data_IF_484096891471
#
_entry.id   IF_484096891471
#
_cell.length_a   1.000
_cell.length_b   1.000
_cell.length_c   1.000
_cell.angle_alpha   90.00
_cell.angle_beta   90.00
_cell.angle_gamma   90.00
#
_symmetry.space_group_name_H-M   'P 1'
#
loop_
_entity.id
_entity.type
_entity.pdbx_description
1 polymer ?
#
# COMPACT_ATOMS: atom_id res chain seq x y z
N UNK A 1 -11.21 -22.44 10.66
CA UNK A 1 -10.06 -21.47 11.00
C UNK A 1 -10.66 -19.73 11.61
N UNK A 2 -9.81 -20.06 12.59
CA UNK A 2 -10.42 -18.88 13.49
C UNK A 2 -9.47 -17.62 13.32
N UNK A 3 -10.03 -16.66 12.75
CA UNK A 3 -9.62 -15.58 11.88
C UNK A 3 -8.79 -14.68 13.14
N UNK A 4 -7.74 -14.47 13.59
CA UNK A 4 -7.07 -13.92 15.11
C UNK A 4 -6.80 -12.37 15.06
N UNK A 5 -7.32 -11.62 15.76
CA UNK A 5 -7.23 -10.53 15.71
C UNK A 5 -5.82 -9.94 15.20
N UNK A 6 -4.63 -10.08 14.70
CA UNK A 6 -3.86 -10.17 14.21
C UNK A 6 -3.72 -10.07 12.53
N UNK A 7 -4.58 -11.19 12.39
CA UNK A 7 -5.12 -11.60 11.03
C UNK A 7 -5.91 -10.58 10.67
N UNK A 8 -7.13 -9.89 11.63
CA UNK A 8 -8.09 -8.73 11.11
C UNK A 8 -6.94 -7.70 10.76
N UNK A 9 -5.94 -7.10 11.57
CA UNK A 9 -5.40 -6.15 11.26
C UNK A 9 -4.46 -6.41 10.40
N UNK A 10 -3.95 -7.26 9.89
CA UNK A 10 -3.07 -7.50 8.74
C UNK A 10 -4.30 -7.47 7.42
N UNK A 11 -5.23 -7.88 7.39
CA UNK A 11 -6.08 -7.71 6.29
C UNK A 11 -6.36 -6.17 6.38
N UNK A 12 -6.60 -5.56 7.44
CA UNK A 12 -7.32 -4.29 7.00
C UNK A 12 -5.85 -3.35 6.99
N UNK A 13 -5.01 -3.36 6.80
CA UNK A 13 -3.52 -2.88 6.38
C UNK A 13 -3.15 -3.21 4.63
N UNK A 14 -3.63 -4.09 4.49
CA UNK A 14 -3.33 -4.55 3.26
C UNK A 14 -4.24 -3.98 2.25
N UNK A 15 -5.59 -3.84 2.80
CA UNK A 15 -7.06 -3.18 2.04
C UNK A 15 -6.41 -1.41 2.08
N UNK A 16 -5.60 -1.26 3.11
CA UNK A 16 -5.42 0.43 2.84
C UNK A 16 -4.45 0.34 2.53
N UNK A 17 -3.49 -0.23 2.31
CA UNK A 17 -2.20 0.07 1.41
C UNK A 17 -2.46 -0.02 -0.58
N UNK A 18 -3.38 -1.37 -0.85
CA UNK A 18 -3.49 -1.15 -1.71
C UNK A 18 -4.61 -0.04 -2.30
N UNK A 19 -5.43 0.62 -1.24
CA UNK A 19 -6.59 2.28 -1.38
C UNK A 19 -5.44 3.24 -1.77
N UNK A 20 -4.36 3.32 -0.58
CA UNK A 20 -3.54 4.09 -0.93
C UNK A 20 -2.78 3.89 -2.37
N UNK A 21 -2.69 3.11 -2.86
CA UNK A 21 -1.72 3.03 -3.76
C UNK A 21 -2.70 3.22 -5.50
N UNK A 22 -4.11 2.73 -5.35
CA UNK A 22 -4.89 3.05 -6.24
C UNK A 22 -5.02 4.56 -6.51
N UNK A 23 -4.97 5.23 -5.01
CA UNK A 23 -5.56 6.98 -5.06
C UNK A 23 -4.30 7.87 -5.81
N UNK A 24 -3.16 7.33 -5.43
CA UNK A 24 -1.66 7.44 -6.49
C UNK A 24 -2.32 7.57 -7.60
N UNK A 25 -2.52 6.39 -7.72
CA UNK A 25 -1.95 5.72 -9.43
C UNK A 25 -3.31 6.80 -10.10
N UNK A 26 -4.63 7.40 -9.73
CA UNK A 26 -5.44 7.90 -10.31
C UNK A 26 -5.03 9.27 -10.04
N UNK A 27 -4.51 9.70 -9.05
CA UNK A 27 -3.82 10.94 -8.68
C UNK A 27 -3.09 11.21 -10.08
N UNK A 28 -2.00 10.22 -10.37
CA UNK A 28 -1.11 10.36 -11.50
C UNK A 28 -1.98 10.27 -12.53
N UNK A 29 -2.95 9.74 -12.93
CA UNK A 29 -3.41 9.87 -14.18
C UNK A 29 -4.12 10.72 -14.32
N UNK A 30 -4.64 11.84 -13.26
CA UNK A 30 -5.81 13.35 -13.41
C UNK A 30 -4.98 14.13 -13.44
N UNK A 31 -4.10 14.75 -13.03
CA UNK A 31 -2.85 16.18 -13.04
C UNK A 31 -1.74 15.44 -13.66
N UNK A 32 -1.32 16.57 -14.68
CA UNK A 32 -0.70 16.86 -14.98
C UNK A 32 0.77 17.15 -14.25
N UNK A 33 1.44 15.91 -14.06
CA UNK A 33 2.58 16.29 -12.91
C UNK A 33 3.95 16.46 -14.15
N UNK A 34 4.63 17.22 -12.95
CA UNK A 34 6.08 17.51 -13.58
C UNK A 34 7.32 16.40 -13.27
N UNK A 35 7.99 16.39 -14.26
CA UNK A 35 8.92 14.73 -13.97
C UNK A 35 9.41 15.01 -12.87
N UNK A 36 9.91 15.86 -12.07
CA UNK A 36 10.16 15.37 -10.55
C UNK A 36 8.90 15.17 -9.68
N UNK A 37 7.70 15.63 -9.81
CA UNK A 37 6.75 15.02 -8.98
C UNK A 37 6.08 13.63 -9.77
N UNK A 38 6.83 12.89 -10.95
CA UNK A 38 6.42 11.38 -11.25
C UNK A 38 7.29 10.58 -10.72
N UNK A 39 8.71 11.31 -10.49
CA UNK A 39 9.92 10.51 -9.39
C UNK A 39 8.83 10.07 -8.20
N UNK A 40 9.23 11.31 -7.53
CA UNK A 40 8.65 11.62 -6.20
C UNK A 40 7.62 10.26 -5.75
N UNK A 41 6.64 10.62 -6.55
CA UNK A 41 5.60 9.54 -6.72
C UNK A 41 5.30 8.16 -6.50
N UNK A 42 6.36 8.07 -7.78
CA UNK A 42 6.77 6.41 -7.95
C UNK A 42 7.54 6.08 -6.92
N UNK A 43 8.44 6.85 -6.29
CA UNK A 43 9.20 6.69 -4.72
C UNK A 43 8.30 5.89 -3.83
N UNK A 44 7.16 6.95 -3.47
CA UNK A 44 6.73 6.63 -2.56
C UNK A 44 5.19 5.12 -2.94
N UNK A 45 4.83 4.87 -3.72
CA UNK A 45 4.24 3.83 -4.48
C UNK A 45 5.10 2.64 -4.23
N UNK A 46 6.31 2.86 -4.51
CA UNK A 46 7.57 1.45 -4.40
C UNK A 46 7.35 1.29 -2.94
N UNK A 47 7.64 2.66 -2.58
CA UNK A 47 7.75 2.50 -0.49
C UNK A 47 6.38 1.91 0.25
N UNK A 48 5.49 2.04 -0.42
CA UNK A 48 4.25 1.76 -0.15
C UNK A 48 3.71 0.49 -0.26
N UNK A 49 4.26 -0.36 -1.64
CA UNK A 49 3.79 -1.54 -1.71
C UNK A 49 5.29 -2.48 -0.61
N UNK A 50 5.91 -2.00 -0.99
CA UNK A 50 7.30 -2.84 0.20
C UNK A 50 6.63 -2.89 0.95
N UNK A 51 6.59 -1.81 2.05
CA UNK A 51 6.00 -1.65 3.49
C UNK A 51 4.47 -1.96 3.69
N UNK A 52 4.11 -2.23 2.86
CA UNK A 52 2.42 -3.07 2.55
C UNK A 52 2.65 -4.48 2.66
N UNK A 53 3.66 -4.94 1.83
CA UNK A 53 3.36 -6.25 1.36
C UNK A 53 4.40 -7.01 2.91
N UNK A 54 5.80 -6.44 3.56
CA UNK A 54 6.52 -6.66 4.57
C UNK A 54 5.43 -6.97 6.23
N UNK A 55 5.00 -5.72 6.03
CA UNK A 55 3.83 -5.96 7.31
C UNK A 55 2.48 -5.93 7.02
N UNK A 56 2.14 -6.24 5.87
CA UNK A 56 0.73 -7.30 5.42
C UNK A 56 0.70 -8.75 6.14
N UNK A 57 2.27 -8.72 4.74
CA UNK A 57 2.67 -10.33 4.61
C UNK A 57 3.33 -10.87 6.56
N UNK A 58 3.83 -10.04 7.06
CA UNK A 58 4.63 -10.28 8.37
C UNK A 58 3.35 -10.85 9.47
N UNK A 59 2.29 -10.04 8.74
CA UNK A 59 0.81 -9.88 10.18
C UNK A 59 0.10 -11.14 9.55
N UNK A 60 0.12 -11.41 8.63
CA UNK A 60 -0.66 -12.99 7.93
C UNK A 60 -0.12 -14.16 8.42
N UNK A 61 1.24 -14.36 8.41
CA UNK A 61 2.23 -15.45 8.31
C UNK A 61 2.27 -15.37 10.23
N UNK A 62 2.35 -14.46 11.07
CA UNK A 62 2.64 -14.80 12.35
C UNK A 62 1.38 -14.73 13.09
N UNK A 63 0.41 -14.47 12.76
CA UNK A 63 -1.39 -14.39 13.13
C UNK A 63 -2.21 -15.91 13.04
#
# INVERSE_FOLDING_TARGET
MKITLTGWFGYIFLVASLLATFSLLFKSMKDDWTAKDKVNQTVVLIVLAVLGAMIGGALLIGG
#
